data_IF_589507362956
#
_entry.id   IF_589507362956
#
_cell.length_a   1.000
_cell.length_b   1.000
_cell.length_c   1.000
_cell.angle_alpha   90.00
_cell.angle_beta   90.00
_cell.angle_gamma   90.00
#
_symmetry.space_group_name_H-M   'P 1'
#
loop_
_entity.id
_entity.type
_entity.pdbx_description
1 polymer ?
#
# COMPACT_ATOMS: atom_id res chain seq x y z
N UNK A 1 -4.87 -2.38 10.09
CA UNK A 1 -5.03 -0.70 9.65
C UNK A 1 -5.33 0.04 10.74
N UNK A 2 -6.46 -0.23 11.43
CA UNK A 2 -7.26 0.50 12.48
C UNK A 2 -6.22 1.46 13.14
N UNK A 3 -5.19 1.06 14.15
CA UNK A 3 -4.34 1.93 14.65
C UNK A 3 -3.56 3.15 13.57
N UNK A 4 -3.37 3.01 12.70
CA UNK A 4 -2.69 3.63 11.38
C UNK A 4 -4.15 4.91 10.80
N UNK A 5 -5.63 4.02 11.01
CA UNK A 5 -6.91 4.89 10.46
C UNK A 5 -6.59 5.82 11.89
N UNK A 6 -6.76 5.55 13.16
CA UNK A 6 -7.17 6.23 14.12
C UNK A 6 -6.00 7.30 14.15
N UNK A 7 -4.64 7.24 13.92
CA UNK A 7 -3.35 8.05 14.12
C UNK A 7 -3.68 8.89 12.84
N UNK A 8 -4.36 8.48 11.91
CA UNK A 8 -4.80 9.37 10.73
C UNK A 8 -5.83 10.53 11.21
N UNK A 9 -7.07 10.01 11.48
CA UNK A 9 -8.14 10.68 12.51
C UNK A 9 -7.75 11.39 13.36
N UNK A 10 -6.85 11.26 14.44
CA UNK A 10 -6.17 12.15 15.43
C UNK A 10 -5.59 13.33 14.72
N UNK A 11 -4.86 12.97 13.70
CA UNK A 11 -3.86 14.09 12.72
C UNK A 11 -4.63 15.12 11.94
N UNK A 12 -6.11 14.57 11.36
CA UNK A 12 -7.20 15.29 10.71
C UNK A 12 -8.14 16.27 11.71
N UNK A 13 -7.90 15.44 13.02
CA UNK A 13 -8.78 16.49 14.35
C UNK A 13 -8.21 17.50 14.63
N UNK A 14 -6.66 17.44 14.79
CA UNK A 14 -5.88 18.13 15.26
C UNK A 14 -5.45 19.13 14.34
N UNK A 15 -5.66 19.09 13.16
CA UNK A 15 -5.86 20.46 11.91
C UNK A 15 -7.14 21.34 12.48
N UNK A 16 -8.13 20.79 13.38
CA UNK A 16 -9.77 21.89 13.30
C UNK A 16 -9.12 22.53 14.52
N UNK A 17 -8.10 22.36 15.42
CA UNK A 17 -7.61 23.70 16.23
C UNK A 17 -6.94 24.85 15.67
N UNK A 18 -6.63 24.70 14.21
CA UNK A 18 -6.27 25.42 13.85
C UNK A 18 -7.52 26.52 13.18
N UNK A 19 -7.35 27.82 13.21
CA UNK A 19 -8.30 28.93 13.09
C UNK A 19 -8.52 29.24 11.34
N UNK A 20 -7.20 28.63 10.30
CA UNK A 20 -7.44 29.15 9.28
C UNK A 20 -6.87 27.80 8.40
N UNK A 21 -7.69 26.47 9.24
CA UNK A 21 -7.85 25.13 8.53
C UNK A 21 -9.52 25.51 7.80
N UNK A 22 -10.15 24.92 6.72
CA UNK A 22 -11.70 24.97 6.34
C UNK A 22 -12.05 23.66 6.56
N UNK A 23 -12.75 23.14 7.44
CA UNK A 23 -12.99 21.18 7.92
C UNK A 23 -13.64 20.97 6.37
N UNK A 24 -14.28 21.94 5.19
CA UNK A 24 -14.92 21.82 4.51
C UNK A 24 -13.69 21.22 3.02
N UNK A 25 -12.75 21.66 3.24
CA UNK A 25 -11.86 22.06 2.09
C UNK A 25 -10.69 21.02 2.28
N UNK A 26 -10.62 20.04 3.20
CA UNK A 26 -9.49 18.80 3.19
C UNK A 26 -9.16 18.14 2.53
N UNK A 27 -8.37 17.56 1.89
CA UNK A 27 -7.82 16.66 0.71
C UNK A 27 -6.21 15.95 1.55
N UNK A 28 -6.85 14.60 1.27
CA UNK A 28 -5.78 13.41 1.27
C UNK A 28 -4.70 13.25 0.26
N UNK A 29 -3.25 13.33 0.84
CA UNK A 29 -2.37 13.13 0.11
C UNK A 29 -1.59 11.95 0.43
N UNK A 30 -1.61 10.64 -0.15
CA UNK A 30 -0.81 9.31 0.03
C UNK A 30 0.19 9.05 -0.82
N UNK A 31 1.54 8.34 -0.53
CA UNK A 31 2.82 8.23 -1.21
C UNK A 31 2.70 6.71 -0.77
N UNK A 32 2.95 5.86 -2.05
CA UNK A 32 2.88 4.16 -1.91
C UNK A 32 2.23 3.92 -0.93
N UNK A 33 2.61 3.35 0.37
CA UNK A 33 1.66 2.95 1.30
C UNK A 33 0.58 4.18 2.34
N UNK A 34 1.40 4.85 2.40
CA UNK A 34 -0.09 6.36 2.70
C UNK A 34 -0.73 6.20 2.00
N UNK A 35 -1.01 5.72 -0.16
CA UNK A 35 -2.27 5.75 -0.13
C UNK A 35 -3.00 4.97 0.56
N UNK A 36 -2.86 3.66 1.18
CA UNK A 36 -3.52 2.83 1.60
C UNK A 36 -3.89 3.16 2.51
N UNK A 37 -3.41 4.01 3.67
CA UNK A 37 -4.27 5.72 5.07
C UNK A 37 -5.15 6.01 4.33
N UNK A 38 -4.95 6.88 3.28
CA UNK A 38 -5.78 8.20 2.99
C UNK A 38 -7.01 7.04 2.08
N UNK A 39 -6.54 6.17 1.44
CA UNK A 39 -7.86 5.46 0.59
C UNK A 39 -8.96 4.78 2.17
N UNK A 40 -8.22 4.35 3.32
CA UNK A 40 -9.37 3.57 4.46
C UNK A 40 -9.56 4.45 5.03
N UNK A 41 -8.75 5.90 5.12
CA UNK A 41 -10.14 7.53 5.76
C UNK A 41 -10.96 7.73 4.91
N UNK A 42 -10.98 7.91 3.42
CA UNK A 42 -11.79 7.94 2.68
C UNK A 42 -12.79 7.28 2.16
N UNK A 43 -12.68 6.19 2.93
CA UNK A 43 -13.56 4.99 2.64
C UNK A 43 -14.58 4.75 3.77
N UNK A 44 -13.84 4.85 5.06
CA UNK A 44 -14.80 4.64 6.04
C UNK A 44 -15.54 5.95 6.53
N UNK A 45 -16.38 6.09 7.30
CA UNK A 45 -17.46 6.78 8.12
C UNK A 45 -15.97 7.79 8.98
N UNK A 46 -16.13 9.13 8.76
CA UNK A 46 -15.26 9.66 9.12
C UNK A 46 -16.12 11.16 10.00
N UNK A 47 -15.61 11.94 11.25
CA UNK A 47 -16.29 12.88 11.51
C UNK A 47 -15.66 14.20 10.55
N UNK A 48 -14.89 14.32 10.24
CA UNK A 48 -14.13 15.02 9.38
C UNK A 48 -14.16 14.60 7.80
N UNK A 49 -14.73 14.45 6.96
CA UNK A 49 -14.68 13.72 5.48
C UNK A 49 -13.72 14.86 5.04
N UNK A 50 -12.88 13.90 4.13
CA UNK A 50 -12.23 14.65 2.61
C UNK A 50 -12.82 14.92 1.61
N UNK A 51 -12.58 15.61 0.96
CA UNK A 51 -13.19 16.38 0.11
C UNK A 51 -12.29 15.98 -1.40
N UNK A 52 -11.18 15.38 -1.72
CA UNK A 52 -10.54 14.61 -2.32
C UNK A 52 -9.10 13.74 -1.82
N UNK A 53 -8.73 12.93 -3.03
CA UNK A 53 -7.74 12.55 -2.50
C UNK A 53 -6.75 12.64 -3.43
N UNK A 54 -5.02 12.52 -3.53
CA UNK A 54 -4.33 12.44 -4.72
C UNK A 54 -3.36 11.25 -4.25
N UNK A 55 -3.39 9.87 -5.21
CA UNK A 55 -2.67 8.81 -4.95
C UNK A 55 -1.19 8.75 -5.85
N UNK A 56 0.21 9.44 -5.06
CA UNK A 56 0.74 9.46 -5.55
C UNK A 56 1.48 8.02 -5.54
N UNK A 57 2.43 7.14 -6.57
CA UNK A 57 2.61 5.78 -6.87
C UNK A 57 2.02 4.63 -5.66
N UNK A 58 0.43 4.26 -5.66
CA UNK A 58 -0.13 3.57 -5.04
C UNK A 58 -0.08 1.92 -5.43
N UNK A 59 0.69 1.01 -4.73
CA UNK A 59 0.74 -0.12 -5.09
C UNK A 59 -0.98 -0.68 -5.73
N UNK A 60 -0.83 -1.25 -6.90
CA UNK A 60 -2.00 -1.70 -7.63
C UNK A 60 -2.14 -2.96 -7.00
N UNK A 61 -1.44 -4.06 -7.05
CA UNK A 61 -1.32 -5.40 -6.41
C UNK A 61 -0.62 -5.46 -5.25
N UNK A 62 -1.01 -6.46 -4.51
CA UNK A 62 -0.96 -7.09 -2.73
C UNK A 62 0.31 -6.59 -2.56
N UNK A 63 1.30 -5.81 -1.45
CA UNK A 63 2.64 -5.48 -1.18
C UNK A 63 3.61 -6.78 -1.53
N UNK A 64 3.03 -8.08 -1.13
CA UNK A 64 3.68 -9.16 -1.38
C UNK A 64 4.63 -9.24 -2.77
N UNK A 65 3.38 -9.06 -3.61
CA UNK A 65 3.34 -9.13 -5.19
C UNK A 65 4.96 -8.25 -5.64
N UNK A 66 4.44 -6.70 -4.97
CA UNK A 66 4.96 -5.74 -5.19
C UNK A 66 6.56 -6.05 -4.82
N UNK A 67 6.90 -6.31 -3.57
CA UNK A 67 7.69 -7.07 -3.04
C UNK A 67 8.86 -8.08 -3.94
N UNK A 68 7.82 -8.98 -4.30
CA UNK A 68 8.56 -10.41 -4.96
C UNK A 68 8.91 -9.89 -6.33
N UNK A 69 8.27 -8.63 -6.72
CA UNK A 69 9.04 -7.94 -7.89
C UNK A 69 9.92 -7.09 -8.55
N UNK A 70 10.09 -6.46 -6.98
CA UNK A 70 11.50 -5.89 -6.58
C UNK A 70 12.56 -6.81 -6.64
N UNK A 71 12.50 -8.12 -5.84
CA UNK A 71 13.67 -9.26 -5.77
C UNK A 71 13.66 -9.38 -6.86
N UNK A 72 13.02 -9.75 -7.63
CA UNK A 72 13.58 -10.29 -8.79
C UNK A 72 14.24 -9.38 -9.91
N UNK A 73 14.28 -7.70 -9.61
CA UNK A 73 15.04 -7.27 -10.06
C UNK A 73 16.55 -6.78 -9.77
N UNK A 74 16.47 -7.34 -8.20
CA UNK A 74 17.69 -6.43 -7.45
C UNK A 74 18.35 -7.53 -7.02
N UNK A 75 17.77 -9.05 -7.07
CA UNK A 75 18.78 -10.24 -6.54
C UNK A 75 19.19 -11.04 -7.91
N UNK A 76 20.44 -11.40 -7.92
CA UNK A 76 21.29 -12.31 -8.88
C UNK A 76 20.77 -13.69 -8.70
N UNK A 77 20.68 -14.10 -9.63
CA UNK A 77 19.92 -15.80 -9.67
C UNK A 77 18.59 -15.87 -9.38
N UNK A 78 17.69 -14.79 -8.87
CA UNK A 78 15.97 -14.88 -8.88
C UNK A 78 15.59 -15.92 -8.82
N UNK A 79 15.80 -16.24 -10.29
CA UNK A 79 15.01 -17.67 -10.66
C UNK A 79 15.13 -19.32 -10.27
N UNK A 80 16.31 -19.15 -9.34
CA UNK A 80 16.50 -20.84 -8.43
C UNK A 80 16.03 -20.14 -7.00
N UNK A 81 16.16 -19.08 -6.59
CA UNK A 81 15.53 -18.99 -5.01
C UNK A 81 14.09 -18.36 -5.39
N UNK A 82 13.13 -18.16 -6.42
CA UNK A 82 12.14 -17.82 -6.54
C UNK A 82 10.62 -19.07 -5.73
N UNK A 83 11.09 -20.13 -6.12
CA UNK A 83 10.18 -21.10 -5.19
C UNK A 83 10.24 -21.08 -4.03
N UNK A 84 11.61 -20.60 -3.75
CA UNK A 84 11.54 -20.76 -1.51
C UNK A 84 11.14 -19.61 -1.19
N UNK A 85 11.35 -18.53 -2.11
CA UNK A 85 10.65 -17.15 -1.55
C UNK A 85 9.58 -17.15 -1.33
N UNK A 86 8.75 -17.79 -2.44
CA UNK A 86 7.08 -18.06 -2.92
C UNK A 86 6.45 -18.73 -1.38
N UNK A 87 7.89 -19.82 -1.08
CA UNK A 87 7.05 -20.66 0.18
C UNK A 87 6.97 -20.06 1.43
N UNK A 88 8.16 -19.23 1.24
CA UNK A 88 8.25 -18.61 2.31
C UNK A 88 7.35 -17.18 2.89
N UNK A 89 6.95 -16.51 1.35
CA UNK A 89 5.73 -15.94 1.48
C UNK A 89 4.09 -16.35 1.73
N UNK A 90 4.25 -18.01 1.27
CA UNK A 90 2.75 -18.39 1.50
C UNK A 90 2.48 -18.94 2.88
N UNK A 91 3.30 -19.43 3.67
CA UNK A 91 3.66 -19.68 4.69
C UNK A 91 3.02 -18.10 6.28
N UNK A 92 3.81 -17.07 5.40
CA UNK A 92 3.41 -15.70 5.92
C UNK A 92 2.10 -15.53 5.75
N UNK A 93 1.30 -15.46 4.76
CA UNK A 93 0.09 -15.31 4.21
C UNK A 93 -0.63 -16.36 4.76
N UNK A 94 -0.58 -17.42 5.54
CA UNK A 94 -1.17 -18.30 6.18
C UNK A 94 -1.64 -18.03 7.83
N UNK A 95 -0.65 -17.19 7.99
CA UNK A 95 -0.44 -16.66 9.31
C UNK A 95 0.50 -17.46 9.94
N UNK A 96 1.53 -18.23 9.40
CA UNK A 96 2.93 -18.93 10.27
C UNK A 96 3.82 -18.17 9.93
N UNK A 97 4.87 -18.68 11.07
CA UNK A 97 6.19 -17.83 10.55
C UNK A 97 6.57 -18.33 9.20
N UNK A 98 7.44 -17.12 9.01
CA UNK A 98 7.85 -16.63 6.87
C UNK A 98 8.94 -18.38 7.16
N UNK A 99 9.75 -18.42 8.14
CA UNK A 99 11.03 -19.25 8.12
C UNK A 99 11.78 -19.21 6.64
N UNK A 100 12.11 -18.48 6.40
CA UNK A 100 12.91 -18.67 4.95
C UNK A 100 14.36 -19.42 5.03
N UNK A 101 14.03 -20.61 4.19
CA UNK A 101 15.08 -21.19 3.82
C UNK A 101 16.42 -20.43 4.43
N UNK A 102 18.05 -21.06 4.14
CA UNK A 102 19.01 -20.71 4.28
C UNK A 102 19.72 -20.26 2.71
N UNK A 103 18.63 -20.99 1.86
CA UNK A 103 19.73 -20.92 0.49
C UNK A 103 19.41 -19.31 0.16
N UNK A 104 18.55 -18.70 0.05
CA UNK A 104 18.45 -17.38 -0.34
C UNK A 104 19.48 -16.27 0.21
N UNK A 105 20.69 -15.39 -0.12
CA UNK A 105 20.96 -14.44 -0.10
C UNK A 105 20.87 -13.62 1.27
N UNK A 106 21.90 -13.42 2.42
CA UNK A 106 21.22 -12.93 3.80
C UNK A 106 20.56 -11.69 3.48
N UNK A 107 20.77 -10.68 2.24
CA UNK A 107 19.70 -9.50 2.20
C UNK A 107 18.71 -10.05 1.74
N UNK A 108 18.21 -10.77 1.48
CA UNK A 108 16.90 -11.30 1.30
C UNK A 108 15.94 -12.08 2.31
N UNK A 109 16.81 -12.84 3.45
CA UNK A 109 16.55 -13.60 4.70
C UNK A 109 15.87 -12.43 5.45
N UNK A 110 17.25 -11.23 5.60
CA UNK A 110 16.88 -10.05 6.74
C UNK A 110 15.34 -9.13 5.84
N UNK A 111 15.67 -9.14 4.60
CA UNK A 111 14.04 -8.67 4.29
C UNK A 111 13.33 -9.57 4.41
N UNK A 112 12.88 -10.59 4.47
CA UNK A 112 11.70 -11.73 4.69
C UNK A 112 11.66 -11.23 6.12
N UNK A 113 12.67 -11.48 6.99
CA UNK A 113 12.82 -11.47 8.35
C UNK A 113 12.25 -10.03 9.05
N UNK A 114 11.93 -8.90 8.33
CA UNK A 114 11.88 -7.61 9.15
C UNK A 114 10.30 -7.82 9.40
N UNK A 115 9.60 -8.48 8.17
CA UNK A 115 8.31 -8.67 7.97
C UNK A 115 7.57 -9.33 9.38
N UNK A 116 8.46 -10.12 10.22
CA UNK A 116 8.41 -11.23 11.60
C UNK A 116 8.64 -10.16 12.96
N UNK A 117 9.04 -9.38 12.18
CA UNK A 117 9.55 -8.36 14.03
C UNK A 117 7.98 -7.44 14.79
N UNK A 118 8.89 -8.13 16.01
CA UNK A 118 7.16 -8.27 16.96
C UNK A 118 6.32 -7.02 16.91
N UNK A 119 7.86 -5.60 17.03
CA UNK A 119 6.85 -4.41 16.88
C UNK A 119 6.53 -4.08 15.75
N UNK A 120 6.25 -4.65 14.62
CA UNK A 120 5.99 -4.60 13.23
C UNK A 120 4.71 -5.26 12.99
N UNK A 121 4.91 -6.65 13.63
CA UNK A 121 4.28 -7.88 12.99
C UNK A 121 2.58 -7.57 12.67
N UNK A 122 1.32 -7.04 13.66
CA UNK A 122 0.48 -7.14 13.48
C UNK A 122 -0.02 -5.82 12.03
N UNK A 123 0.84 -4.84 11.88
CA UNK A 123 0.78 -4.10 11.16
C UNK A 123 1.29 -4.89 9.57
N UNK A 124 2.46 -5.02 9.37
CA UNK A 124 3.00 -5.84 8.57
C UNK A 124 2.03 -7.18 8.03
N UNK A 125 1.26 -7.60 8.71
CA UNK A 125 0.44 -8.60 8.58
C UNK A 125 -0.83 -8.37 7.98
N UNK A 126 -1.17 -7.35 8.18
CA UNK A 126 -2.71 -6.39 7.67
C UNK A 126 -2.10 -5.77 6.53
N UNK A 127 -0.71 -5.80 6.15
CA UNK A 127 -0.02 -4.75 5.08
C UNK A 127 0.29 -5.73 3.91
N UNK A 128 0.16 -7.26 4.20
CA UNK A 128 1.16 -7.86 3.38
C UNK A 128 -0.16 -8.28 2.28
N UNK A 129 -1.14 -8.16 2.36
CA UNK A 129 -2.27 -8.38 1.21
C UNK A 129 -2.99 -7.91 0.77
N UNK A 130 -2.62 -6.35 1.62
CA UNK A 130 -3.61 -4.99 0.90
C UNK A 130 -2.85 -4.31 -0.14
N UNK A 131 -3.63 -4.06 -0.88
CA UNK A 131 -3.58 -3.28 -2.61
C UNK A 131 -4.75 -2.20 -2.77
N UNK A 132 -4.25 -1.40 -3.26
CA UNK A 132 -5.00 0.29 -2.94
C UNK A 132 -6.34 0.14 -3.81
N UNK A 133 -6.37 -1.02 -5.26
CA UNK A 133 -7.26 -1.54 -6.48
C UNK A 133 -8.35 -1.35 -5.26
N UNK A 134 -8.86 -2.37 -4.34
CA UNK A 134 -10.34 -2.39 -3.81
C UNK A 134 -10.62 -1.44 -3.08
N UNK A 135 -10.46 -0.34 -2.38
CA UNK A 135 -10.56 0.50 -1.61
C UNK A 135 -10.48 1.94 -2.75
N UNK A 136 -9.92 1.67 -3.81
CA UNK A 136 -10.12 2.44 -4.87
C UNK A 136 -11.53 2.25 -5.42
N UNK A 137 -11.71 1.30 -5.71
CA UNK A 137 -13.30 1.46 -6.03
C UNK A 137 -14.55 1.33 -5.94
N UNK A 138 -14.20 2.27 -3.86
CA UNK A 138 -15.37 2.48 -3.07
C UNK A 138 -15.40 4.10 -3.30
N UNK A 139 -14.25 4.47 -3.32
CA UNK A 139 -14.37 6.42 -3.17
C UNK A 139 -14.89 6.90 -4.43
N UNK A 140 -15.93 7.89 -3.90
CA UNK A 140 -16.41 8.45 -4.80
C UNK A 140 -16.53 9.88 -5.30
N UNK A 141 -15.16 10.57 -4.13
CA UNK A 141 -14.45 11.76 -4.50
C UNK A 141 -13.03 11.58 -5.10
N UNK A 142 -13.12 13.05 -6.00
CA UNK A 142 -11.89 13.46 -6.83
C UNK A 142 -10.47 12.49 -6.64
N UNK A 143 -10.24 11.62 -7.02
CA UNK A 143 -9.09 10.73 -6.67
C UNK A 143 -8.10 10.78 -7.75
N UNK A 144 -7.22 11.72 -8.63
CA UNK A 144 -6.15 11.54 -9.23
C UNK A 144 -5.30 10.65 -8.13
N UNK A 145 -4.52 9.77 -9.67
CA UNK A 145 -3.45 8.64 -9.22
C UNK A 145 -2.20 9.11 -10.17
N UNK A 146 -1.46 8.71 -9.74
CA UNK A 146 0.21 9.28 -10.52
C UNK A 146 1.02 8.06 -10.12
N UNK A 147 1.69 7.49 -11.23
CA UNK A 147 3.08 6.63 -10.92
C UNK A 147 3.81 6.98 -11.73
N UNK A 148 5.05 7.12 -11.40
CA UNK A 148 6.09 7.67 -12.21
C UNK A 148 6.52 6.58 -13.25
N UNK A 149 6.63 6.33 -14.59
CA UNK A 149 6.74 5.57 -15.93
C UNK A 149 8.74 5.22 -15.45
N UNK A 150 9.73 5.68 -14.69
CA UNK A 150 10.51 5.11 -14.10
C UNK A 150 10.74 4.81 -12.49
N UNK A 151 9.61 4.69 -12.08
CA UNK A 151 9.47 3.91 -10.80
C UNK A 151 9.78 2.95 -10.71
N UNK A 152 11.16 2.60 -9.45
CA UNK A 152 11.63 1.65 -9.31
C UNK A 152 10.96 0.34 -8.10
N UNK A 153 9.79 0.57 -7.80
CA UNK A 153 9.36 0.24 -6.49
C UNK A 153 7.95 0.04 -6.94
N UNK A 154 6.78 0.33 -7.87
CA UNK A 154 5.41 0.41 -8.03
C UNK A 154 6.19 0.56 -9.88
N UNK A 155 5.07 -0.43 -10.18
CA UNK A 155 5.56 -0.35 -11.82
C UNK A 155 4.02 0.31 -12.30
N UNK A 156 3.95 1.08 -13.50
CA UNK A 156 3.28 1.99 -14.19
C UNK A 156 2.55 1.45 -14.91
N UNK A 157 2.50 -0.04 -15.55
CA UNK A 157 1.36 -1.17 -15.76
C UNK A 157 1.16 -1.78 -15.01
N UNK A 158 1.98 -2.94 -13.88
CA UNK A 158 1.76 -3.67 -13.44
C UNK A 158 0.95 -3.60 -11.88
N UNK A 159 1.09 -2.12 -11.97
CA UNK A 159 0.31 -1.37 -10.68
C UNK A 159 -0.57 -0.60 -11.27
N UNK A 160 -0.39 -0.14 -12.42
CA UNK A 160 -0.90 1.24 -12.74
C UNK A 160 -2.54 0.37 -13.09
N UNK A 161 -2.34 -0.78 -14.20
CA UNK A 161 -3.62 -0.71 -15.03
C UNK A 161 -4.20 -1.37 -14.03
N UNK A 162 -4.29 -2.06 -13.14
CA UNK A 162 -5.48 -2.88 -12.14
C UNK A 162 -6.28 -1.28 -11.36
N UNK A 163 -5.09 -0.34 -10.86
CA UNK A 163 -5.93 1.04 -10.83
C UNK A 163 -6.78 1.74 -11.70
N UNK A 164 -6.20 1.58 -12.73
CA UNK A 164 -7.05 2.11 -14.32
C UNK A 164 -8.72 1.47 -14.28
N UNK A 165 -8.39 0.12 -14.44
CA UNK A 165 -9.48 -0.51 -14.34
C UNK A 165 -10.46 -0.65 -13.02
N UNK A 166 -10.07 -0.11 -11.64
CA UNK A 166 -10.91 -0.23 -10.35
C UNK A 166 -11.18 1.53 -10.94
N UNK A 167 -10.82 2.21 -11.39
CA UNK A 167 -10.99 3.76 -11.18
C UNK A 167 -12.29 3.91 -12.60
N UNK A 168 -12.17 2.53 -13.37
CA UNK A 168 -13.25 2.90 -14.55
C UNK A 168 -14.73 3.06 -14.81
N UNK A 169 -15.49 4.08 -15.23
CA UNK A 169 -16.50 4.61 -15.21
C UNK A 169 -16.82 5.37 -14.15
N UNK A 170 -15.85 6.08 -13.38
CA UNK A 170 -15.81 7.19 -12.18
C UNK A 170 -15.49 8.45 -13.21
N UNK A 171 -16.36 9.09 -12.65
CA UNK A 171 -16.16 10.90 -13.57
C UNK A 171 -14.86 11.39 -13.47
N UNK A 172 -13.99 10.32 -12.44
CA UNK A 172 -12.62 11.22 -12.14
C UNK A 172 -11.46 10.15 -12.75
N UNK A 173 -11.24 11.06 -14.05
CA UNK A 173 -9.92 10.27 -14.44
C UNK A 173 -8.66 10.09 -13.92
N UNK A 174 -8.22 8.91 -14.56
CA UNK A 174 -6.77 8.32 -14.38
C UNK A 174 -6.31 9.26 -15.67
N UNK A 175 -5.23 10.13 -15.57
CA UNK A 175 -4.50 10.45 -16.30
C UNK A 175 -3.22 9.56 -17.13
#
# INVERSE_FOLDING_TARGET
>A
MQSHLDELVAAVQALMWLDFVDPSRIVGLGNSEGALHVLHYATSTQEVPVVGIGLAAPPGRPIQEVLLSQLALQVPGWAQLLPKVQEAAARYTAGEPMNPDLAPPESVKMLLASFEALANLPLARELWAESTRNSLRQVQIPTPVLIGGRDVQIDATADGDPLQEAAAGKANGVS
#
